data_IF_229755987888
#
_entry.id   IF_229755987888
#
_cell.length_a   1.000
_cell.length_b   1.000
_cell.length_c   1.000
_cell.angle_alpha   90.00
_cell.angle_beta   90.00
_cell.angle_gamma   90.00
#
_symmetry.space_group_name_H-M   'P 1'
#
loop_
_entity.id
_entity.type
_entity.pdbx_description
1 polymer ?
#
# COMPACT_ATOMS: atom_id res chain seq x y z
N UNK A 1 23.94 6.59 6.86
CA UNK A 1 22.80 5.88 6.56
C UNK A 1 23.22 5.16 5.09
N UNK A 2 23.00 6.30 4.49
CA UNK A 2 22.91 5.55 2.92
C UNK A 2 24.50 4.61 2.36
N UNK A 3 25.41 5.37 2.46
CA UNK A 3 26.98 4.72 2.23
C UNK A 3 26.91 3.49 3.13
N UNK A 4 26.55 3.67 4.80
CA UNK A 4 27.04 2.83 5.29
C UNK A 4 25.88 1.23 4.78
N UNK A 5 24.83 1.33 4.30
CA UNK A 5 23.70 0.35 3.64
C UNK A 5 24.10 -0.19 2.30
N UNK A 6 24.96 0.63 1.44
CA UNK A 6 25.48 0.51 0.62
C UNK A 6 27.04 -0.66 1.00
N UNK A 7 27.45 -0.26 1.83
CA UNK A 7 28.71 -1.37 2.73
C UNK A 7 27.83 -2.34 3.12
N UNK A 8 26.91 -2.65 3.68
CA UNK A 8 25.94 -3.48 4.51
C UNK A 8 25.17 -4.55 3.94
N UNK A 9 24.52 -4.02 2.60
CA UNK A 9 23.74 -4.78 1.71
C UNK A 9 23.82 -3.61 0.03
N UNK A 10 24.68 -3.96 -0.84
CA UNK A 10 24.68 -2.90 -1.94
C UNK A 10 23.67 -2.83 -2.87
N UNK A 11 22.59 -4.40 -2.42
CA UNK A 11 21.31 -4.50 -2.77
C UNK A 11 20.17 -3.74 -2.47
N UNK A 12 20.14 -3.24 -0.99
CA UNK A 12 18.87 -2.87 -0.32
C UNK A 12 18.11 -1.97 -1.42
N UNK A 13 16.73 -1.83 -1.12
CA UNK A 13 16.28 -0.83 -1.78
C UNK A 13 16.14 0.25 -1.49
N UNK A 14 16.62 0.77 -0.21
CA UNK A 14 17.39 2.19 -0.16
C UNK A 14 18.43 2.66 -0.79
N UNK A 15 19.13 1.62 -1.38
CA UNK A 15 20.19 1.98 -2.08
C UNK A 15 19.87 2.10 -3.78
N UNK A 16 18.47 1.25 -4.03
CA UNK A 16 17.98 1.06 -5.61
C UNK A 16 17.43 2.28 -5.74
N UNK A 17 16.73 2.62 -4.71
CA UNK A 17 15.50 3.81 -4.42
C UNK A 17 16.19 5.38 -5.22
N UNK A 18 17.32 5.26 -4.43
CA UNK A 18 17.88 6.38 -4.40
C UNK A 18 19.05 6.69 -5.83
N UNK A 19 19.67 5.88 -6.33
CA UNK A 19 20.35 5.63 -7.77
C UNK A 19 20.99 4.39 -8.48
N UNK A 20 20.95 4.19 -9.57
CA UNK A 20 21.20 3.18 -10.05
C UNK A 20 23.24 2.86 -10.12
N UNK A 21 23.66 3.82 -9.60
CA UNK A 21 24.59 4.20 -9.97
C UNK A 21 25.57 3.57 -8.41
N UNK A 22 25.84 2.36 -8.00
CA UNK A 22 25.93 2.08 -6.47
C UNK A 22 27.46 1.97 -6.30
N UNK A 23 27.79 2.99 -6.27
CA UNK A 23 29.06 3.47 -6.06
C UNK A 23 29.08 4.69 -5.02
N UNK A 24 29.96 4.63 -3.78
CA UNK A 24 30.21 5.66 -3.01
C UNK A 24 30.18 6.83 -3.44
N UNK A 25 30.47 7.70 -4.68
CA UNK A 25 30.32 8.59 -5.32
C UNK A 25 29.13 8.93 -6.47
N UNK A 26 28.72 7.49 -7.14
CA UNK A 26 27.11 7.81 -6.97
C UNK A 26 26.17 7.84 -6.11
N UNK A 27 26.33 7.44 -5.15
CA UNK A 27 25.55 7.44 -3.80
C UNK A 27 25.58 9.06 -3.49
N UNK A 28 26.80 9.48 -2.93
CA UNK A 28 26.59 10.98 -2.81
C UNK A 28 26.36 11.73 -3.73
N UNK A 29 26.26 11.93 -5.37
CA UNK A 29 26.22 12.80 -6.14
C UNK A 29 24.72 12.97 -6.02
N UNK A 30 24.15 11.80 -6.06
CA UNK A 30 22.57 11.43 -5.95
C UNK A 30 22.00 12.07 -4.52
N UNK A 31 22.67 12.39 -3.38
CA UNK A 31 22.16 12.81 -2.32
C UNK A 31 22.63 14.46 -2.42
N UNK A 32 23.74 14.66 -3.15
CA UNK A 32 23.73 16.29 -3.29
C UNK A 32 22.92 16.93 -4.22
N UNK A 33 22.51 16.17 -5.43
CA UNK A 33 21.80 16.88 -6.69
C UNK A 33 20.63 16.23 -6.30
N UNK A 34 19.84 15.27 -5.99
CA UNK A 34 18.35 14.49 -5.74
C UNK A 34 17.94 15.02 -4.48
N UNK A 35 16.50 15.16 -4.82
CA UNK A 35 15.12 15.07 -3.73
C UNK A 35 15.88 14.74 -1.88
N UNK A 36 16.71 12.92 -2.07
CA UNK A 36 16.71 12.48 -1.19
C UNK A 36 17.99 12.54 -0.09
N UNK A 37 18.96 13.71 -0.51
CA UNK A 37 19.77 14.15 0.95
C UNK A 37 19.45 15.84 0.86
N UNK A 38 18.09 15.96 0.86
CA UNK A 38 17.40 17.16 1.86
C UNK A 38 16.56 16.84 2.97
N UNK A 39 16.78 17.83 3.63
CA UNK A 39 16.25 17.24 5.31
C UNK A 39 14.82 17.12 5.32
N UNK A 40 14.52 16.07 5.44
CA UNK A 40 12.60 16.23 5.37
C UNK A 40 12.13 17.02 6.57
N UNK A 41 12.80 17.41 7.36
CA UNK A 41 11.81 18.52 8.22
C UNK A 41 12.04 20.31 7.69
N UNK A 42 13.09 20.03 6.65
CA UNK A 42 12.91 21.42 6.04
C UNK A 42 13.18 21.27 4.52
N UNK A 43 12.10 20.62 4.23
CA UNK A 43 11.73 20.55 2.51
C UNK A 43 10.33 20.93 2.65
N UNK A 44 9.61 20.92 1.56
CA UNK A 44 8.44 21.09 0.96
C UNK A 44 7.32 19.84 0.88
N UNK A 45 7.93 19.01 1.60
CA UNK A 45 7.22 17.93 2.13
C UNK A 45 6.04 18.07 3.14
N UNK A 46 4.59 17.57 2.20
CA UNK A 46 3.42 17.71 2.90
C UNK A 46 2.82 16.58 2.81
N UNK A 47 3.25 15.54 2.60
CA UNK A 47 2.93 14.09 2.96
C UNK A 47 2.82 13.47 3.92
N UNK A 48 1.82 13.26 4.81
CA UNK A 48 1.23 13.37 5.81
C UNK A 48 1.94 11.74 6.34
N UNK A 49 2.31 12.04 7.68
CA UNK A 49 3.10 11.06 8.84
C UNK A 49 2.39 9.86 9.31
N UNK A 50 1.18 10.81 9.66
CA UNK A 50 0.04 9.70 10.17
C UNK A 50 -1.68 9.94 9.70
N UNK A 51 -2.14 8.82 9.16
CA UNK A 51 -3.77 9.53 8.97
C UNK A 51 -4.18 8.25 9.72
N UNK A 52 -5.74 8.39 9.80
CA UNK A 52 -6.77 7.74 10.08
C UNK A 52 -7.50 7.84 9.16
N UNK A 53 -8.44 6.70 8.36
CA UNK A 53 -9.69 6.73 7.34
C UNK A 53 -10.51 6.05 8.27
N UNK A 54 -11.42 6.41 8.66
CA UNK A 54 -12.91 5.51 8.63
C UNK A 54 -14.06 5.84 7.45
N UNK A 55 -14.21 4.47 7.28
CA UNK A 55 -15.13 4.51 6.17
C UNK A 55 -15.93 3.53 6.61
N UNK A 56 -17.71 3.48 5.58
CA UNK A 56 -18.65 2.80 6.24
C UNK A 56 -19.15 2.49 4.78
N UNK A 57 -19.28 1.26 4.41
CA UNK A 57 -19.50 0.58 3.68
C UNK A 57 -21.54 0.05 3.69
N UNK A 58 -22.06 0.22 2.51
CA UNK A 58 -23.50 -0.31 2.35
C UNK A 58 -23.62 -1.97 2.95
N UNK A 59 -24.86 -2.06 3.51
CA UNK A 59 -25.12 -2.99 4.44
C UNK A 59 -24.18 -2.80 6.02
N UNK A 60 -23.62 -1.96 6.53
CA UNK A 60 -23.23 -1.38 7.66
C UNK A 60 -21.98 -1.53 8.36
N UNK A 61 -21.08 -2.36 7.49
CA UNK A 61 -19.59 -2.83 7.58
C UNK A 61 -18.97 -1.57 7.64
N UNK A 62 -17.92 -1.33 8.77
CA UNK A 62 -17.11 -0.53 8.98
C UNK A 62 -15.65 -0.70 9.36
N UNK A 63 -15.33 0.26 8.37
CA UNK A 63 -13.56 0.35 8.27
C UNK A 63 -12.53 1.20 8.87
N UNK A 64 -11.41 0.80 9.75
CA UNK A 64 -10.32 1.98 10.10
C UNK A 64 -9.73 1.62 9.35
N UNK A 65 -8.83 2.23 8.29
CA UNK A 65 -7.17 2.49 7.99
C UNK A 65 -6.67 2.94 8.96
N UNK A 66 -5.56 2.81 9.64
CA UNK A 66 -4.86 3.93 10.55
C UNK A 66 -3.12 3.61 9.75
N UNK A 67 -2.18 4.52 9.16
CA UNK A 67 -1.33 4.15 8.65
C UNK A 67 -0.09 5.59 9.20
N UNK A 68 0.87 5.17 9.66
CA UNK A 68 1.73 5.82 10.13
C UNK A 68 3.22 5.69 9.78
N UNK A 69 3.80 6.66 8.68
CA UNK A 69 4.73 6.54 8.11
C UNK A 69 6.49 6.62 8.89
N UNK A 70 6.30 7.16 10.23
CA UNK A 70 7.63 7.00 10.95
C UNK A 70 7.09 5.91 12.58
N UNK A 71 7.03 4.90 11.92
CA UNK A 71 6.75 3.70 13.02
C UNK A 71 8.46 3.04 13.59
N UNK A 72 8.30 2.99 15.11
CA UNK A 72 9.23 1.64 15.63
C UNK A 72 9.27 -0.06 14.37
N UNK A 73 8.27 -0.07 14.42
CA UNK A 73 8.60 -1.28 13.45
C UNK A 73 7.34 -0.88 12.01
N UNK A 74 8.14 -1.67 11.06
CA UNK A 74 7.82 -1.72 9.94
C UNK A 74 6.91 -2.52 9.50
N UNK A 75 5.91 -2.82 9.08
CA UNK A 75 5.10 -3.79 9.10
C UNK A 75 3.18 -3.81 8.53
N UNK A 76 2.33 -4.53 8.44
CA UNK A 76 0.86 -4.17 8.63
C UNK A 76 0.30 -5.18 9.41
N UNK A 77 -0.55 -4.28 9.97
CA UNK A 77 -1.76 -5.75 10.97
C UNK A 77 -2.82 -5.74 10.50
N UNK A 78 -3.47 -6.22 10.09
CA UNK A 78 -5.47 -6.96 9.59
C UNK A 78 -6.03 -7.32 11.14
N UNK A 79 -7.14 -6.82 11.04
CA UNK A 79 -8.42 -7.39 12.03
C UNK A 79 -9.52 -7.35 11.11
N UNK A 80 -9.82 -8.92 11.00
CA UNK A 80 -11.19 -8.80 10.48
C UNK A 80 -12.84 -9.39 11.59
N UNK A 81 -13.31 -9.12 11.90
CA UNK A 81 -14.02 -9.57 13.44
C UNK A 81 -15.71 -9.57 12.04
N UNK A 82 -16.12 -11.24 12.30
CA UNK A 82 -17.08 -11.85 11.38
C UNK A 82 -18.26 -12.31 12.67
N UNK A 83 -19.29 -12.69 12.57
CA UNK A 83 -19.84 -13.28 13.28
C UNK A 83 -19.77 -13.94 14.65
N UNK A 84 -18.76 -15.48 13.14
CA UNK A 84 -18.46 -16.64 14.09
C UNK A 84 -17.25 -16.59 14.75
N UNK A 85 -16.14 -15.65 13.90
CA UNK A 85 -14.35 -15.85 13.97
C UNK A 85 -14.23 -14.52 14.23
N UNK A 86 -13.13 -13.81 14.68
CA UNK A 86 -11.91 -12.92 14.61
C UNK A 86 -10.82 -13.59 13.76
N UNK A 87 -10.24 -12.67 12.68
CA UNK A 87 -9.25 -13.13 12.02
C UNK A 87 -8.12 -11.80 12.63
N UNK A 88 -7.37 -12.39 12.81
CA UNK A 88 -6.37 -11.13 13.17
C UNK A 88 -4.82 -12.21 12.18
N UNK A 89 -4.44 -10.42 11.68
CA UNK A 89 -3.00 -10.77 11.09
C UNK A 89 -2.02 -9.78 11.13
N UNK A 90 -0.44 -10.70 11.25
CA UNK A 90 0.33 -9.36 11.35
C UNK A 90 1.86 -10.02 10.79
N UNK A 91 1.61 -9.11 9.68
CA UNK A 91 2.83 -9.38 8.75
C UNK A 91 3.95 -9.36 8.61
N UNK A 92 4.90 -8.11 10.08
CA UNK A 92 6.33 -8.51 10.17
C UNK A 92 6.63 -9.74 11.02
N UNK A 93 5.58 -10.17 11.94
CA UNK A 93 5.45 -11.33 12.85
C UNK A 93 5.42 -12.90 11.99
N UNK A 94 5.42 -12.76 10.36
CA UNK A 94 4.77 -13.96 9.78
C UNK A 94 3.34 -14.70 10.04
N UNK A 95 2.38 -14.09 10.81
CA UNK A 95 1.17 -14.49 11.68
C UNK A 95 -0.09 -14.63 11.49
N UNK A 96 -1.03 -15.85 10.88
CA UNK A 96 -2.40 -15.28 11.11
C UNK A 96 -3.13 -16.00 12.02
N UNK A 97 -3.57 -15.82 12.94
CA UNK A 97 -4.48 -16.17 14.07
C UNK A 97 -6.12 -16.01 13.18
N UNK A 98 -6.46 -17.14 13.56
CA UNK A 98 -8.36 -17.28 13.25
C UNK A 98 -9.02 -17.65 14.95
N UNK A 99 -9.87 -17.05 15.46
CA UNK A 99 -10.26 -17.34 17.00
C UNK A 99 -11.60 -17.29 16.75
N UNK A 100 -12.31 -18.98 16.83
CA UNK A 100 -14.02 -18.76 16.61
C UNK A 100 -14.55 -18.87 18.38
N UNK A 101 -15.64 -17.98 18.00
CA UNK A 101 -16.06 -17.21 19.13
C UNK A 101 -17.00 -17.91 19.98
N UNK A 102 -17.61 -19.52 19.12
CA UNK A 102 -18.08 -20.33 20.02
C UNK A 102 -17.27 -21.41 20.45
N UNK A 103 -15.96 -22.18 20.22
CA UNK A 103 -15.40 -22.89 20.73
C UNK A 103 -14.33 -22.65 21.72
N UNK A 104 -13.54 -21.25 21.44
CA UNK A 104 -12.39 -20.33 22.17
C UNK A 104 -11.05 -21.25 21.30
N UNK A 105 -11.54 -22.34 19.89
CA UNK A 105 -10.56 -22.67 19.77
C UNK A 105 -9.60 -21.36 18.79
N UNK A 106 -7.93 -21.73 18.46
CA UNK A 106 -7.43 -21.10 17.44
C UNK A 106 -6.56 -21.56 16.55
N UNK A 107 -7.04 -21.42 15.77
CA UNK A 107 -6.14 -21.60 14.08
C UNK A 107 -4.68 -20.47 14.20
N UNK A 108 -3.40 -21.22 14.13
CA UNK A 108 -2.28 -20.24 14.08
C UNK A 108 -2.09 -20.73 12.76
N UNK A 109 -2.01 -19.70 11.62
CA UNK A 109 -1.26 -19.97 10.66
C UNK A 109 0.39 -19.36 10.46
N UNK A 110 1.18 -19.90 10.21
CA UNK A 110 2.60 -19.24 10.21
C UNK A 110 2.90 -19.25 9.07
N UNK A 111 3.73 -18.43 7.67
CA UNK A 111 4.16 -18.35 7.16
C UNK A 111 5.69 -18.19 7.01
N UNK A 112 6.41 -18.66 6.53
CA UNK A 112 7.86 -18.78 5.94
C UNK A 112 7.86 -17.56 5.57
N UNK A 113 8.91 -17.01 5.68
CA UNK A 113 9.52 -15.28 5.06
C UNK A 113 9.49 -15.76 3.59
N UNK A 114 9.08 -15.28 2.69
CA UNK A 114 9.37 -15.17 0.66
C UNK A 114 10.78 -14.94 0.78
N UNK A 115 11.38 -15.26 -0.27
CA UNK A 115 12.64 -14.83 -0.73
C UNK A 115 12.37 -13.18 -1.11
N UNK A 116 13.50 -12.56 -0.92
CA UNK A 116 13.21 -10.94 -1.29
C UNK A 116 12.90 -9.72 -0.03
N UNK A 117 12.48 -8.77 -0.49
CA UNK A 117 11.89 -7.74 0.41
C UNK A 117 10.68 -7.89 0.93
N UNK A 118 10.11 -8.27 0.37
CA UNK A 118 8.39 -8.80 0.00
C UNK A 118 7.15 -9.89 0.23
N UNK A 119 7.88 -10.27 1.45
CA UNK A 119 7.34 -11.46 1.79
C UNK A 119 7.10 -12.40 0.90
N UNK A 120 7.57 -12.34 -0.43
CA UNK A 120 7.19 -13.71 -1.19
C UNK A 120 5.33 -13.38 -2.07
N UNK A 121 5.68 -12.28 -1.91
CA UNK A 121 3.58 -11.57 -2.58
C UNK A 121 4.07 -10.88 -4.39
N UNK A 122 5.40 -10.74 -4.57
CA UNK A 122 5.77 -10.08 -5.83
C UNK A 122 5.76 -11.69 -6.47
N UNK A 123 6.11 -12.69 -6.46
CA UNK A 123 6.36 -14.15 -7.07
C UNK A 123 5.26 -14.67 -7.27
N UNK A 124 3.72 -14.52 -6.33
CA UNK A 124 2.97 -14.78 -6.76
C UNK A 124 1.95 -14.04 -7.59
N UNK A 125 2.24 -12.72 -7.55
CA UNK A 125 1.66 -11.77 -8.46
C UNK A 125 1.85 -12.46 -9.88
N UNK A 126 3.05 -12.49 -10.02
CA UNK A 126 4.32 -12.60 -11.43
C UNK A 126 3.78 -13.96 -11.76
N UNK A 127 3.47 -14.98 -11.12
CA UNK A 127 3.14 -16.51 -11.47
C UNK A 127 1.20 -15.81 -11.65
N UNK A 128 0.24 -15.42 -11.32
CA UNK A 128 -0.90 -15.10 -11.53
C UNK A 128 -0.74 -14.54 -13.11
N UNK A 129 0.16 -13.13 -13.22
CA UNK A 129 0.57 -12.24 -14.20
C UNK A 129 0.52 -13.18 -15.46
N UNK A 130 1.69 -14.37 -15.36
CA UNK A 130 2.34 -15.21 -16.60
C UNK A 130 0.81 -16.18 -17.01
N UNK A 131 0.81 -16.78 -15.82
CA UNK A 131 -0.35 -17.86 -15.75
C UNK A 131 -1.58 -17.22 -16.64
N UNK A 132 -2.29 -16.01 -16.33
CA UNK A 132 -2.90 -15.26 -16.95
C UNK A 132 -2.70 -14.89 -18.36
N UNK A 133 -1.57 -14.85 -19.13
CA UNK A 133 -1.49 -14.76 -20.77
C UNK A 133 -1.35 -15.86 -21.09
N UNK A 134 -0.77 -17.04 -20.23
CA UNK A 134 -0.66 -17.94 -21.02
C UNK A 134 -2.60 -19.19 -20.89
N UNK A 135 -3.53 -18.37 -20.31
CA UNK A 135 -4.72 -18.62 -20.20
C UNK A 135 -5.47 -19.37 -19.21
N UNK A 136 -4.67 -19.30 -18.18
CA UNK A 136 -5.28 -19.82 -16.61
C UNK A 136 -5.21 -18.42 -16.14
N UNK A 137 -6.22 -18.12 -15.80
CA UNK A 137 -7.14 -16.77 -15.05
C UNK A 137 -7.10 -17.54 -13.38
N UNK A 138 -6.72 -18.52 -12.85
CA UNK A 138 -7.53 -18.64 -11.50
C UNK A 138 -6.16 -18.29 -10.73
N UNK A 139 -5.22 -17.77 -10.67
CA UNK A 139 -4.53 -17.15 -10.03
C UNK A 139 -5.08 -15.53 -10.11
N UNK A 140 -5.65 -15.03 -10.70
CA UNK A 140 -6.39 -13.55 -10.85
C UNK A 140 -6.88 -13.08 -10.04
N UNK A 141 -6.78 -12.81 -8.80
CA UNK A 141 -8.25 -12.47 -8.00
C UNK A 141 -8.55 -10.27 -7.85
N UNK A 142 -7.73 -10.11 -8.33
CA UNK A 142 -7.52 -8.50 -8.88
C UNK A 142 -8.08 -8.02 -10.11
N UNK A 143 -9.41 -7.64 -10.69
CA UNK A 143 -9.21 -6.93 -12.02
C UNK A 143 -9.13 -5.25 -11.88
N UNK A 144 -8.59 -4.99 -13.17
CA UNK A 144 -8.38 -3.68 -13.42
C UNK A 144 -9.40 -2.70 -12.84
N UNK A 145 -10.54 -3.15 -13.05
CA UNK A 145 -12.23 -2.44 -12.44
C UNK A 145 -11.87 -2.08 -10.94
N UNK A 146 -11.17 -3.18 -9.87
CA UNK A 146 -11.47 -2.86 -8.60
C UNK A 146 -10.01 -2.12 -8.54
N UNK A 147 -9.17 -2.50 -8.89
CA UNK A 147 -7.65 -1.46 -8.76
C UNK A 147 -7.68 -0.09 -8.98
N UNK A 148 -8.92 0.30 -9.92
CA UNK A 148 -9.65 1.79 -9.78
C UNK A 148 -10.30 2.55 -9.05
N UNK A 149 -11.17 1.05 -8.34
CA UNK A 149 -12.38 0.93 -7.45
C UNK A 149 -10.83 1.99 -6.28
N UNK A 150 -10.11 0.80 -5.70
CA UNK A 150 -9.45 1.06 -5.14
C UNK A 150 -8.16 2.49 -5.02
N UNK A 151 -7.78 3.15 -5.59
CA UNK A 151 -7.30 4.68 -6.32
C UNK A 151 -8.63 5.52 -5.69
N UNK A 152 -9.64 5.38 -6.32
CA UNK A 152 -10.75 5.97 -6.28
C UNK A 152 -10.73 5.95 -4.81
N UNK A 153 -11.09 5.46 -3.87
CA UNK A 153 -10.84 5.27 -2.22
C UNK A 153 -9.52 6.02 -1.61
N UNK A 154 -8.56 6.18 -2.29
CA UNK A 154 -7.55 7.15 -1.53
C UNK A 154 -7.51 8.26 -1.93
N UNK A 155 -8.09 8.58 -2.79
CA UNK A 155 -8.52 10.04 -3.63
C UNK A 155 -9.57 10.65 -2.99
N UNK A 156 -10.66 9.83 -2.71
CA UNK A 156 -11.66 10.04 -1.65
C UNK A 156 -11.15 10.73 -0.01
N UNK A 157 -10.75 9.93 0.47
CA UNK A 157 -9.78 10.00 1.52
C UNK A 157 -8.93 11.16 1.72
N UNK A 158 -8.17 11.41 0.52
CA UNK A 158 -7.41 12.81 0.06
C UNK A 158 -8.75 14.43 0.34
N UNK A 159 -9.35 13.80 -0.40
CA UNK A 159 -10.31 15.12 -0.83
C UNK A 159 -10.86 15.76 0.95
N UNK A 160 -11.53 14.16 1.77
CA UNK A 160 -12.03 14.15 2.98
C UNK A 160 -10.79 14.72 4.28
N UNK A 161 -9.87 14.44 4.11
CA UNK A 161 -8.48 15.21 4.73
C UNK A 161 -8.36 16.65 4.34
N UNK A 162 -8.63 16.74 3.36
CA UNK A 162 -8.28 18.50 3.10
C UNK A 162 -9.38 19.20 3.38
N UNK A 163 -10.69 18.65 3.39
CA UNK A 163 -11.52 19.60 3.16
C UNK A 163 -12.80 18.68 4.84
N UNK A 164 -11.95 18.09 5.56
CA UNK A 164 -12.63 17.75 6.99
C UNK A 164 -13.86 17.20 6.86
N UNK A 165 -14.32 16.98 5.65
CA UNK A 165 -16.01 16.86 5.67
C UNK A 165 -15.75 15.04 4.73
N UNK A 166 -16.94 14.23 5.13
CA UNK A 166 -16.76 13.26 4.44
C UNK A 166 -17.53 12.65 2.98
N UNK A 167 -17.11 12.22 2.64
CA UNK A 167 -16.81 11.89 1.17
C UNK A 167 -17.41 10.85 0.86
N UNK A 168 -19.04 10.92 0.19
CA UNK A 168 -19.66 10.07 -0.19
C UNK A 168 -18.86 9.26 -2.11
N UNK A 169 -19.00 8.15 -1.87
CA UNK A 169 -17.85 7.32 -2.92
C UNK A 169 -18.58 7.70 -4.07
N UNK A 170 -19.89 7.04 -4.08
CA UNK A 170 -21.15 7.61 -5.56
C UNK A 170 -21.05 8.77 -5.77
N UNK A 171 -20.93 10.05 -5.20
CA UNK A 171 -20.94 11.06 -5.69
C UNK A 171 -19.43 11.44 -5.96
N UNK A 172 -18.40 11.01 -5.16
CA UNK A 172 -17.38 11.07 -5.97
C UNK A 172 -16.26 10.49 -7.15
N UNK A 173 -17.20 9.28 -7.32
CA UNK A 173 -17.14 8.62 -8.57
C UNK A 173 -17.71 9.03 -9.66
N UNK A 174 -18.45 9.41 -9.90
CA UNK A 174 -19.53 10.44 -10.54
C UNK A 174 -18.91 11.59 -10.80
N UNK A 175 -18.65 12.31 -10.29
CA UNK A 175 -17.92 13.81 -10.47
C UNK A 175 -15.95 13.16 -11.07
N UNK A 176 -15.60 12.20 -10.42
CA UNK A 176 -14.14 11.97 -11.27
C UNK A 176 -14.44 11.44 -13.11
N UNK A 177 -15.55 10.74 -13.14
CA UNK A 177 -16.04 10.46 -14.60
C UNK A 177 -16.32 11.30 -15.64
N UNK A 178 -17.42 12.18 -14.70
CA UNK A 178 -17.30 13.55 -15.25
C UNK A 178 -16.25 14.42 -16.10
N UNK A 179 -15.21 14.36 -15.08
CA UNK A 179 -14.02 15.53 -15.39
C UNK A 179 -13.00 15.22 -16.12
N UNK A 180 -12.99 13.54 -16.40
CA UNK A 180 -12.44 12.50 -17.68
C UNK A 180 -13.40 12.60 -19.25
N UNK A 181 -14.49 13.02 -19.60
CA UNK A 181 -15.32 13.25 -20.04
C UNK A 181 -14.91 14.61 -20.79
N UNK A 182 -14.82 15.69 -19.83
CA UNK A 182 -14.65 17.18 -19.74
C UNK A 182 -13.08 17.28 -20.88
N UNK A 183 -12.41 16.72 -20.61
CA UNK A 183 -10.78 16.41 -20.65
C UNK A 183 -10.53 16.23 -22.01
N UNK A 184 -11.42 14.73 -22.46
CA UNK A 184 -11.19 14.20 -23.63
C UNK A 184 -12.20 14.80 -24.96
N UNK A 185 -13.22 15.92 -24.48
CA UNK A 185 -13.35 17.04 -25.37
C UNK A 185 -13.06 18.19 -25.73
N UNK A 186 -11.58 18.29 -24.88
CA UNK A 186 -10.54 19.96 -24.79
C UNK A 186 -9.71 19.32 -25.52
N UNK A 187 -9.47 17.76 -25.75
CA UNK A 187 -8.40 17.37 -26.94
C UNK A 187 -8.90 17.32 -28.03
N UNK A 188 -9.56 17.66 -28.80
CA UNK A 188 -10.00 16.86 -29.94
C UNK A 188 -10.50 18.62 -30.96
N UNK A 189 -10.48 20.01 -30.43
CA UNK A 189 -9.81 20.76 -30.86
C UNK A 189 -8.28 21.78 -30.75
#
# INVERSE_FOLDING_TARGET
MYLDRLRENPASFAVAALTLDRTPDGVMRALETGPYGRCVYRCDNDVVDHQVVLMSFAGGLAVSLTMQGASHIEGRTIRIDGTRATLLANESRGEIEIHDHRTDAVERISKRRGVGGHGGGDDGLMRAFVGAIDGDRTGVLTSAREAVASHLLAFAAEEARLTGQSVSMAAFTEKAAASRDGLLRTSRD
#
